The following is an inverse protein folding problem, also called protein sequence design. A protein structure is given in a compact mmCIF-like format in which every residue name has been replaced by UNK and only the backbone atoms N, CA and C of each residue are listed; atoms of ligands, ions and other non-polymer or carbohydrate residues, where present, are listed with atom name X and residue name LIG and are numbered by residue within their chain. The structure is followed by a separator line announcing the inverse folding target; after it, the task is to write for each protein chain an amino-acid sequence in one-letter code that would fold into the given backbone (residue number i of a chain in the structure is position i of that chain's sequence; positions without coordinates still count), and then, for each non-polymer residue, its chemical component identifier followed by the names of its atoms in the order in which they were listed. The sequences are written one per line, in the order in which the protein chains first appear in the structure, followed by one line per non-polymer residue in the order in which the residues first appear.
data_IF_375510375793
#
_entry.id   IF_375510375793
#
_cell.length_a   1.000
_cell.length_b   1.000
_cell.length_c   1.000
_cell.angle_alpha   90.00
_cell.angle_beta   90.00
_cell.angle_gamma   90.00
#
_symmetry.space_group_name_H-M   'P 1'
#
loop_
_entity.id
_entity.type
_entity.pdbx_description
1 polymer ?
#
# COMPACT_ATOMS: atom_id res chain seq x y z
N UNK A 1 16.66 6.87 2.79
CA UNK A 1 15.27 6.89 2.08
C UNK A 1 14.85 6.43 0.78
N UNK A 2 15.83 7.25 -0.14
CA UNK A 2 15.65 7.20 -1.78
C UNK A 2 15.87 5.61 -2.27
N UNK A 3 16.82 4.64 -1.38
CA UNK A 3 17.19 3.61 -2.16
C UNK A 3 16.26 2.56 -1.93
N UNK A 4 15.46 2.84 -0.34
CA UNK A 4 13.76 1.95 0.14
C UNK A 4 12.71 2.12 -1.23
N UNK A 5 12.90 4.02 -1.31
CA UNK A 5 11.60 3.94 -1.98
C UNK A 5 11.75 3.32 -3.58
N UNK A 6 12.76 3.50 -3.98
CA UNK A 6 13.19 3.09 -5.17
C UNK A 6 13.19 0.99 -5.67
N UNK A 7 13.67 0.51 -4.33
CA UNK A 7 13.54 -1.06 -4.52
C UNK A 7 12.28 -1.22 -4.29
N UNK A 8 11.36 -0.54 -3.34
CA UNK A 8 9.58 -0.73 -3.19
C UNK A 8 8.82 -1.01 -4.20
N UNK A 9 9.24 0.57 -5.00
CA UNK A 9 8.98 0.87 -6.97
C UNK A 9 9.61 -0.34 -7.48
N UNK A 10 10.78 -0.80 -7.51
CA UNK A 10 11.39 -1.76 -8.64
C UNK A 10 10.71 -3.37 -8.05
N UNK A 11 10.25 -3.67 -7.00
CA UNK A 11 10.05 -5.28 -6.56
C UNK A 11 8.13 -5.25 -6.58
N UNK A 12 7.50 -4.57 -6.43
CA UNK A 12 5.84 -4.56 -5.88
C UNK A 12 5.40 -4.04 -7.28
N UNK A 13 4.33 -4.92 -7.84
CA UNK A 13 3.51 -4.66 -8.70
C UNK A 13 2.92 -3.59 -9.11
N UNK A 14 2.50 -2.23 -10.12
CA UNK A 14 2.01 -1.42 -10.07
C UNK A 14 0.74 -1.05 -9.25
N UNK A 15 0.04 -2.48 -9.90
CA UNK A 15 -1.60 -2.50 -8.99
C UNK A 15 -1.56 -4.04 -8.51
N UNK A 16 -1.98 -4.15 -7.29
CA UNK A 16 -1.72 -5.33 -6.68
C UNK A 16 -3.06 -5.49 -5.59
N UNK A 17 -3.49 -6.88 -5.44
CA UNK A 17 -4.29 -6.82 -4.41
C UNK A 17 -4.20 -6.69 -3.22
N UNK A 18 -4.96 -5.86 -2.15
CA UNK A 18 -4.54 -5.24 -0.81
C UNK A 18 -4.51 -6.15 -0.11
N UNK A 19 -5.15 -7.43 0.02
CA UNK A 19 -4.37 -8.59 0.59
C UNK A 19 -3.15 -9.41 0.27
N UNK A 20 -2.76 -8.93 -0.78
CA UNK A 20 -1.80 -9.32 -0.95
C UNK A 20 -0.31 -8.70 -0.52
N UNK A 21 -0.65 -7.37 0.14
CA UNK A 21 0.54 -6.24 0.65
C UNK A 21 1.51 -6.99 1.71
N UNK A 22 0.41 -8.31 2.37
CA UNK A 22 1.70 -8.44 3.61
C UNK A 22 2.98 -9.42 2.49
N UNK A 23 2.59 -10.05 2.23
CA UNK A 23 3.40 -11.09 1.28
C UNK A 23 4.33 -10.30 0.52
N UNK A 24 3.79 -9.24 -0.02
CA UNK A 24 4.72 -8.80 -1.38
C UNK A 24 5.80 -7.41 -0.62
N UNK A 25 5.86 -7.36 0.35
CA UNK A 25 6.45 -6.89 1.92
C UNK A 25 6.98 -7.32 2.71
N UNK A 26 7.07 -8.70 2.50
CA UNK A 26 7.63 -9.61 3.91
C UNK A 26 7.32 -9.13 4.87
N UNK A 27 6.02 -9.04 4.90
CA UNK A 27 5.19 -8.92 6.33
C UNK A 27 5.71 -7.55 7.49
N UNK A 28 6.43 -6.60 6.53
CA UNK A 28 6.41 -5.11 7.08
C UNK A 28 5.01 -4.29 7.16
N UNK A 29 4.20 -4.86 6.04
CA UNK A 29 3.57 -3.97 5.91
C UNK A 29 1.86 -4.94 6.37
N UNK A 30 0.94 -4.90 7.11
CA UNK A 30 0.15 -5.95 7.13
C UNK A 30 -1.51 -5.69 7.03
N UNK A 31 -2.16 -5.85 5.98
CA UNK A 31 -3.47 -5.37 5.23
C UNK A 31 -4.46 -4.90 6.67
N UNK A 32 -4.56 -5.68 7.61
CA UNK A 32 -4.95 -5.63 9.05
C UNK A 32 -4.93 -3.95 9.52
N UNK A 33 -3.53 -3.40 9.39
CA UNK A 33 -3.42 -1.84 9.90
C UNK A 33 -3.73 -1.49 8.57
N UNK A 34 -3.46 -1.32 7.49
CA UNK A 34 -3.93 -1.09 6.49
C UNK A 34 -5.35 -0.23 6.12
N UNK A 35 -6.03 -1.12 6.40
CA UNK A 35 -8.01 -1.61 6.70
C UNK A 35 -7.96 -0.43 7.55
N UNK A 36 -7.57 -0.73 8.85
CA UNK A 36 -7.52 0.10 9.71
C UNK A 36 -7.31 1.51 9.53
N UNK A 37 -6.64 1.69 9.80
CA UNK A 37 -5.72 3.33 8.88
C UNK A 37 -6.68 3.94 7.91
N UNK A 38 -7.01 3.22 6.88
CA UNK A 38 -8.08 3.28 5.62
C UNK A 38 -9.46 3.80 6.65
N UNK A 39 -9.67 3.01 7.07
CA UNK A 39 -11.07 3.70 8.10
C UNK A 39 -11.19 4.62 8.79
N UNK A 40 -9.70 5.30 9.85
CA UNK A 40 -9.73 6.12 10.12
C UNK A 40 -9.27 7.76 9.10
N UNK A 41 -9.30 7.72 7.42
CA UNK A 41 -9.12 7.84 6.42
C UNK A 41 -7.66 8.67 6.95
N UNK A 42 -6.86 7.93 7.34
CA UNK A 42 -5.42 8.24 7.93
C UNK A 42 -4.73 7.68 6.42
N UNK A 43 -4.86 7.17 5.57
CA UNK A 43 -4.32 6.81 4.12
C UNK A 43 -4.92 7.53 3.24
N UNK A 44 -4.36 8.27 1.96
CA UNK A 44 -4.70 8.92 0.86
C UNK A 44 -5.55 7.78 0.10
N UNK A 45 -6.97 8.59 -0.24
CA UNK A 45 -7.94 7.57 -0.99
C UNK A 45 -7.40 7.20 -2.65
N UNK A 46 -6.36 7.61 -3.06
CA UNK A 46 -5.79 7.39 -3.87
C UNK A 46 -5.02 6.34 -4.35
N UNK A 47 -4.47 6.49 -2.85
CA UNK A 47 -3.44 4.74 -2.53
C UNK A 47 -3.91 3.41 -2.88
N UNK A 48 -5.81 3.88 -3.32
CA UNK A 48 -6.86 2.92 -3.45
C UNK A 48 -7.51 2.95 -4.83
N UNK A 49 -7.59 1.57 -5.40
CA UNK A 49 -8.77 1.36 -6.46
C UNK A 49 -9.64 -0.13 -6.65
N UNK A 50 -10.58 0.67 -6.79
CA UNK A 50 -11.92 -0.76 -6.60
C UNK A 50 -11.94 -1.60 -7.76
N UNK A 51 -12.00 -2.96 -7.71
CA UNK A 51 -12.47 -3.78 -8.88
C UNK A 51 -13.33 -4.42 -8.12
N UNK A 52 -14.76 -3.91 -9.28
CA UNK A 52 -16.14 -4.38 -8.47
C UNK A 52 -16.08 -3.91 -7.17
N UNK A 53 -17.26 -4.81 -6.39
CA UNK A 53 -17.81 -4.26 -5.56
C UNK A 53 -17.10 -5.27 -3.94
N UNK A 54 -16.30 -5.77 -4.04
CA UNK A 54 -15.54 -6.75 -3.33
C UNK A 54 -13.90 -6.74 -3.26
N UNK A 55 -13.42 -6.49 -4.20
CA UNK A 55 -11.85 -5.67 -4.22
C UNK A 55 -11.43 -4.77 -3.95
N UNK A 56 -10.77 -4.55 -3.31
CA UNK A 56 -10.01 -3.58 -3.15
C UNK A 56 -8.49 -3.56 -3.63
N UNK A 57 -7.93 -2.75 -4.29
CA UNK A 57 -6.52 -3.06 -4.85
C UNK A 57 -5.89 -1.34 -4.50
N UNK A 58 -4.27 -2.06 -4.12
CA UNK A 58 -3.28 -0.96 -3.93
C UNK A 58 -2.97 -0.42 -5.19
N UNK A 59 -2.16 1.11 -5.40
CA UNK A 59 -1.30 1.56 -6.30
C UNK A 59 -0.27 2.11 -6.11
N UNK A 60 0.47 1.20 -6.16
CA UNK A 60 1.93 1.54 -5.50
C UNK A 60 2.79 2.68 -5.51
N UNK A 61 2.53 3.71 -6.72
CA UNK A 61 3.23 4.47 -6.39
C UNK A 61 2.95 5.85 -5.44
N UNK A 62 1.66 6.14 -5.32
CA UNK A 62 0.97 6.95 -4.02
C UNK A 62 0.95 6.12 -2.67
N UNK A 63 0.83 4.47 -2.83
CA UNK A 63 1.15 4.11 -1.66
C UNK A 63 2.50 3.95 -0.61
N UNK A 64 3.28 3.95 -1.89
CA UNK A 64 4.94 3.93 -1.11
C UNK A 64 5.35 5.50 -1.34
N UNK A 65 4.88 6.42 -1.54
CA UNK A 65 5.10 7.59 -1.08
C UNK A 65 4.72 7.74 0.50
N UNK A 66 3.34 7.69 0.47
CA UNK A 66 2.36 7.66 1.86
C UNK A 66 3.38 6.57 3.03
N UNK A 67 3.46 5.58 2.51
CA UNK A 67 4.68 4.62 3.48
C UNK A 67 5.25 5.30 4.16
N UNK A 68 6.49 5.73 3.56
CA UNK A 68 7.51 5.94 3.81
C UNK A 68 7.68 7.28 4.55
N UNK A 69 6.43 8.31 3.93
CA UNK A 69 6.20 9.35 4.94
C UNK A 69 5.50 9.32 6.42
N UNK A 70 4.85 8.03 6.73
CA UNK A 70 4.30 7.55 7.75
C UNK A 70 5.57 6.87 8.88
N UNK A 71 6.14 6.37 8.38
CA UNK A 71 7.02 5.86 8.75
C UNK A 71 8.21 5.98 9.38
N UNK A 72 8.37 7.72 8.69
CA UNK A 72 8.98 9.23 9.44
C UNK A 72 8.37 9.61 10.48
#
# INVERSE_FOLDING_TARGET
MDNLKQELMEHLPPIFAGRAVDSLTGNAVRWRTIQNLRSQKKIPEDCFMRQGSRKTLLVRAPFVEWFLQYIN
#
